data_IF_436813427046
#
_entry.id   IF_436813427046
#
_cell.length_a   1.000
_cell.length_b   1.000
_cell.length_c   1.000
_cell.angle_alpha   90.00
_cell.angle_beta   90.00
_cell.angle_gamma   90.00
#
_symmetry.space_group_name_H-M   'P 1'
#
loop_
_entity.id
_entity.type
_entity.pdbx_description
1 polymer ?
#
# COMPACT_ATOMS: atom_id res chain seq x y z
N UNK A 1 -25.78 33.85 51.78
CA UNK A 1 -24.92 33.49 53.02
C UNK A 1 -24.97 31.79 52.72
N UNK A 2 -23.61 31.10 52.29
CA UNK A 2 -22.03 31.51 52.18
C UNK A 2 -21.29 30.38 51.11
N UNK A 3 -20.74 31.40 50.60
CA UNK A 3 -19.01 31.57 50.62
C UNK A 3 -18.52 30.29 51.19
N UNK A 4 -17.70 29.93 50.09
CA UNK A 4 -16.53 29.17 50.13
C UNK A 4 -15.81 29.28 49.07
N UNK A 5 -14.54 30.06 49.44
CA UNK A 5 -13.65 30.68 48.26
C UNK A 5 -12.61 28.77 47.70
N UNK A 6 -11.45 29.43 46.85
CA UNK A 6 -10.16 29.39 46.93
C UNK A 6 -10.23 27.72 46.05
N UNK A 7 -8.83 27.89 45.18
CA UNK A 7 -8.01 28.46 44.36
C UNK A 7 -7.57 28.19 43.52
N UNK A 8 -6.62 28.68 42.31
CA UNK A 8 -5.95 27.87 41.19
C UNK A 8 -4.53 27.86 41.56
N UNK A 9 -4.10 27.03 41.01
CA UNK A 9 -2.57 26.68 40.75
C UNK A 9 -2.52 25.84 39.46
N UNK A 10 -1.29 26.00 38.52
CA UNK A 10 -0.01 26.89 38.21
C UNK A 10 0.53 26.54 36.97
N UNK A 11 0.71 27.88 36.12
CA UNK A 11 1.07 28.18 35.03
C UNK A 11 2.45 27.36 35.62
N UNK A 12 2.67 27.05 34.01
CA UNK A 12 4.25 26.20 33.08
C UNK A 12 4.04 26.63 32.35
N UNK A 13 5.19 27.76 32.09
CA UNK A 13 5.57 28.25 31.07
C UNK A 13 7.09 28.24 30.90
N UNK A 14 7.29 27.64 29.74
CA UNK A 14 8.83 27.78 28.78
C UNK A 14 8.99 26.18 29.01
N UNK A 15 9.53 26.18 28.10
CA UNK A 15 10.72 26.56 26.55
C UNK A 15 10.25 26.32 25.49
N UNK A 16 10.22 27.46 24.55
CA UNK A 16 10.46 27.35 22.76
C UNK A 16 12.10 27.96 22.49
N UNK A 17 12.98 26.90 22.94
CA UNK A 17 14.14 27.25 22.08
C UNK A 17 14.96 25.77 22.07
N UNK A 18 14.77 25.06 20.90
CA UNK A 18 15.62 24.20 20.04
C UNK A 18 15.46 24.34 18.67
N UNK A 19 15.53 25.23 18.12
CA UNK A 19 15.57 25.36 16.40
C UNK A 19 16.91 25.64 16.16
N UNK A 20 17.49 24.84 15.23
CA UNK A 20 18.51 24.84 14.31
C UNK A 20 19.78 24.32 14.24
N UNK A 21 20.51 23.62 13.43
CA UNK A 21 20.37 23.59 12.18
C UNK A 21 20.50 22.78 10.83
N UNK A 22 20.17 22.86 10.29
CA UNK A 22 20.10 22.07 8.85
C UNK A 22 21.79 21.70 8.33
N UNK A 23 22.16 21.05 7.63
CA UNK A 23 23.29 20.74 6.89
C UNK A 23 23.89 19.45 7.35
N UNK A 24 24.02 18.53 7.04
CA UNK A 24 24.81 17.46 7.24
C UNK A 24 24.51 16.84 5.44
N UNK A 25 26.17 17.51 4.76
CA UNK A 25 26.27 17.39 3.56
C UNK A 25 26.37 15.74 2.82
N UNK A 26 25.58 15.40 1.26
CA UNK A 26 25.78 14.58 0.12
C UNK A 26 27.63 14.66 0.27
N UNK A 27 27.79 13.29 1.16
CA UNK A 27 28.86 12.65 0.35
C UNK A 27 28.79 11.73 -0.64
N UNK A 28 29.13 11.07 -1.56
CA UNK A 28 28.83 10.36 -2.94
C UNK A 28 30.03 9.72 -2.81
N UNK A 29 29.54 8.41 -2.61
CA UNK A 29 30.26 7.31 -3.63
C UNK A 29 31.57 6.48 -2.96
N UNK A 30 31.33 4.67 -3.43
CA UNK A 30 32.47 3.82 -3.36
C UNK A 30 32.47 3.01 -2.15
N UNK A 31 32.10 1.97 -2.34
CA UNK A 31 31.96 0.51 -2.25
C UNK A 31 31.07 -0.28 -3.06
N UNK A 32 31.31 -0.69 -4.07
CA UNK A 32 31.07 -1.76 -5.02
C UNK A 32 31.72 -3.22 -4.43
N UNK A 33 31.20 -4.14 -4.14
CA UNK A 33 32.08 -5.36 -4.23
C UNK A 33 32.77 -5.87 -5.57
N UNK A 34 33.89 -6.57 -5.42
CA UNK A 34 34.66 -6.52 -6.25
C UNK A 34 34.27 -7.76 -7.32
N UNK A 35 34.48 -7.27 -8.62
CA UNK A 35 34.05 -8.48 -9.57
C UNK A 35 34.53 -9.85 -9.72
N UNK A 36 33.89 -10.53 -9.13
CA UNK A 36 35.01 -11.84 -9.46
C UNK A 36 34.52 -12.42 -10.38
N UNK A 37 36.08 -12.22 -10.75
CA UNK A 37 36.88 -12.67 -12.55
C UNK A 37 36.33 -14.26 -12.43
N UNK A 38 35.42 -14.61 -13.21
CA UNK A 38 35.21 -15.87 -13.51
C UNK A 38 36.13 -16.18 -14.95
N UNK A 39 36.93 -16.85 -14.52
CA UNK A 39 38.00 -17.49 -16.36
C UNK A 39 37.17 -18.60 -16.84
N UNK A 40 36.64 -18.18 -18.07
CA UNK A 40 36.15 -19.37 -18.94
C UNK A 40 34.72 -19.27 -19.61
N UNK A 41 34.42 -18.19 -20.59
CA UNK A 41 34.07 -18.33 -21.84
C UNK A 41 34.42 -17.66 -23.05
N UNK A 42 35.15 -18.44 -23.82
CA UNK A 42 35.22 -17.94 -25.30
C UNK A 42 34.17 -17.60 -25.69
N UNK A 43 33.45 -16.59 -26.06
CA UNK A 43 32.43 -16.22 -27.00
C UNK A 43 32.76 -16.88 -28.11
N UNK A 44 32.25 -17.33 -28.70
CA UNK A 44 31.95 -17.30 -30.07
C UNK A 44 31.04 -15.83 -30.75
N UNK A 45 31.56 -15.60 -31.33
CA UNK A 45 30.87 -14.43 -32.31
C UNK A 45 29.99 -15.06 -33.30
N UNK A 46 28.58 -15.94 -32.59
CA UNK A 46 28.11 -16.50 -33.59
C UNK A 46 26.78 -15.35 -33.09
N UNK A 47 26.07 -14.64 -34.46
CA UNK A 47 24.90 -14.23 -35.02
C UNK A 47 24.28 -14.03 -34.22
N UNK A 48 23.80 -13.36 -33.73
CA UNK A 48 22.83 -12.23 -32.66
C UNK A 48 21.51 -12.76 -33.78
N UNK A 49 21.02 -13.04 -33.88
CA UNK A 49 19.46 -13.01 -35.24
C UNK A 49 18.63 -12.83 -34.05
N UNK A 50 18.15 -11.77 -33.65
CA UNK A 50 17.09 -11.19 -33.08
C UNK A 50 15.30 -11.53 -33.46
N UNK A 51 15.51 -12.73 -33.16
CA UNK A 51 13.87 -13.50 -33.56
C UNK A 51 12.62 -12.72 -33.02
N UNK A 52 12.43 -12.04 -33.99
CA UNK A 52 10.94 -10.75 -33.30
C UNK A 52 10.02 -11.81 -32.78
N UNK A 53 9.61 -11.65 -31.45
CA UNK A 53 8.90 -12.45 -30.80
C UNK A 53 7.80 -13.00 -31.88
N UNK A 54 6.96 -14.08 -31.82
CA UNK A 54 6.40 -14.27 -32.68
C UNK A 54 5.07 -13.96 -32.81
N UNK A 55 4.52 -13.99 -33.42
CA UNK A 55 3.10 -12.84 -34.09
C UNK A 55 2.10 -13.86 -33.11
N UNK A 56 1.05 -13.15 -31.93
CA UNK A 56 -0.04 -13.82 -31.40
C UNK A 56 -0.94 -14.60 -32.19
N UNK A 57 -0.71 -16.33 -32.26
CA UNK A 57 -1.42 -16.99 -33.07
C UNK A 57 -2.92 -16.55 -33.39
N UNK A 58 -3.77 -16.11 -34.88
CA UNK A 58 -4.86 -15.69 -34.82
C UNK A 58 -5.47 -16.59 -34.33
N UNK A 59 -6.71 -16.36 -33.83
CA UNK A 59 -7.74 -16.93 -33.14
C UNK A 59 -8.13 -17.14 -31.48
N UNK A 60 -6.78 -16.44 -30.74
CA UNK A 60 -7.23 -16.87 -29.50
C UNK A 60 -8.19 -15.56 -29.17
N UNK A 61 -9.16 -16.37 -28.93
CA UNK A 61 -10.65 -15.67 -28.64
C UNK A 61 -10.30 -15.17 -26.69
N UNK A 62 -10.45 -13.74 -26.36
CA UNK A 62 -9.97 -13.62 -25.17
C UNK A 62 -11.49 -14.12 -24.90
N UNK A 63 -11.16 -14.51 -23.15
CA UNK A 63 -11.95 -15.52 -22.36
C UNK A 63 -12.87 -14.01 -21.84
N UNK A 64 -14.79 -14.20 -21.89
CA UNK A 64 -15.32 -13.45 -21.41
C UNK A 64 -15.08 -13.21 -19.60
N UNK A 65 -14.88 -12.14 -19.13
CA UNK A 65 -15.08 -11.76 -17.94
C UNK A 65 -15.88 -12.60 -17.10
N UNK A 66 -15.96 -13.46 -15.61
CA UNK A 66 -17.17 -13.90 -14.99
C UNK A 66 -17.56 -12.78 -14.36
N UNK A 67 -18.76 -12.17 -13.73
CA UNK A 67 -19.32 -11.39 -13.01
C UNK A 67 -17.89 -11.77 -11.60
N UNK A 68 -17.48 -12.89 -10.87
CA UNK A 68 -16.61 -12.55 -9.55
C UNK A 68 -15.28 -11.71 -9.91
N UNK A 69 -14.73 -11.81 -11.16
CA UNK A 69 -13.56 -11.10 -12.00
C UNK A 69 -14.43 -9.71 -11.69
N UNK A 70 -15.49 -9.23 -12.51
CA UNK A 70 -16.00 -7.86 -12.62
C UNK A 70 -16.21 -7.06 -11.62
N UNK A 71 -16.51 -8.00 -10.18
CA UNK A 71 -16.52 -7.34 -8.59
C UNK A 71 -15.32 -7.37 -8.14
N UNK A 72 -14.06 -8.47 -8.72
CA UNK A 72 -12.90 -7.66 -8.18
C UNK A 72 -12.14 -6.67 -8.34
N UNK A 73 -12.21 -6.51 -9.78
CA UNK A 73 -12.01 -5.39 -10.76
C UNK A 73 -12.72 -4.06 -10.21
N UNK A 74 -13.56 -4.01 -10.42
CA UNK A 74 -14.40 -2.80 -9.82
C UNK A 74 -13.69 -2.07 -8.45
N UNK A 75 -13.77 -3.35 -7.58
CA UNK A 75 -13.06 -3.20 -6.29
C UNK A 75 -11.63 -2.95 -6.19
N UNK A 76 -11.12 -3.07 -7.17
CA UNK A 76 -9.25 -2.63 -7.46
C UNK A 76 -9.75 -1.03 -7.59
N UNK A 77 -10.36 -1.19 -8.89
CA UNK A 77 -10.19 0.39 -9.67
C UNK A 77 -10.86 1.21 -8.70
N UNK A 78 -11.60 0.89 -7.90
CA UNK A 78 -12.60 1.98 -6.91
C UNK A 78 -10.89 2.28 -5.73
N UNK A 79 -10.70 1.34 -5.04
CA UNK A 79 -9.11 1.71 -4.09
C UNK A 79 -8.21 2.51 -5.12
N UNK A 80 -7.92 2.46 -5.75
CA UNK A 80 -6.41 2.99 -6.53
C UNK A 80 -7.57 4.34 -7.19
N UNK A 81 -8.32 4.90 -7.81
CA UNK A 81 -9.01 5.90 -7.34
C UNK A 81 -9.10 6.64 -6.77
N UNK A 82 -9.90 6.29 -5.61
CA UNK A 82 -9.88 6.77 -4.10
C UNK A 82 -8.41 7.03 -3.85
N UNK A 83 -7.56 6.48 -3.78
CA UNK A 83 -6.06 6.62 -3.48
C UNK A 83 -5.32 7.52 -4.17
N UNK A 84 -5.96 7.61 -5.37
CA UNK A 84 -4.91 8.94 -6.52
C UNK A 84 -4.09 8.13 -6.72
N UNK A 85 -3.64 6.32 -6.99
CA UNK A 85 -2.86 5.52 -7.42
C UNK A 85 -1.56 5.94 -6.39
N UNK A 86 -1.53 6.30 -5.32
CA UNK A 86 -1.25 6.18 -4.34
C UNK A 86 -0.82 5.34 -3.24
N UNK A 87 0.07 5.07 -3.10
CA UNK A 87 0.68 3.78 -1.91
C UNK A 87 0.18 4.62 0.09
N UNK A 88 -0.59 3.68 0.23
CA UNK A 88 -1.41 4.97 1.31
C UNK A 88 -0.76 3.89 2.54
N UNK A 89 0.13 3.10 2.78
CA UNK A 89 1.17 2.53 4.02
C UNK A 89 1.53 3.75 4.86
N UNK A 90 1.31 3.48 5.97
CA UNK A 90 2.01 4.31 7.37
C UNK A 90 3.08 4.73 6.50
N UNK A 91 3.87 6.14 6.46
CA UNK A 91 5.10 7.01 5.69
C UNK A 91 4.91 6.48 4.56
N UNK A 92 4.64 5.81 3.87
CA UNK A 92 4.91 5.52 2.44
C UNK A 92 4.99 6.36 1.27
N UNK A 93 5.73 6.99 0.79
CA UNK A 93 5.73 7.70 -0.67
C UNK A 93 5.56 7.22 -2.07
N UNK A 94 5.70 6.63 -2.00
CA UNK A 94 5.30 5.45 -3.63
C UNK A 94 3.88 5.55 -4.06
N UNK A 95 3.82 6.31 -5.57
CA UNK A 95 2.96 6.46 -6.43
C UNK A 95 3.30 5.57 -8.02
N UNK A 96 2.80 4.96 -8.21
CA UNK A 96 2.31 4.40 -9.55
C UNK A 96 1.48 5.51 -10.20
N UNK A 97 1.62 4.97 -11.68
CA UNK A 97 0.82 5.47 -12.75
C UNK A 97 -0.39 4.86 -12.87
N UNK A 98 -1.41 5.96 -13.19
CA UNK A 98 -2.71 4.72 -13.27
C UNK A 98 -2.52 4.09 -14.34
N UNK A 99 -1.40 4.17 -15.61
CA UNK A 99 -1.94 3.04 -16.50
C UNK A 99 -1.23 1.47 -15.82
N UNK A 100 -0.15 1.62 -14.89
CA UNK A 100 0.61 0.34 -14.48
C UNK A 100 0.22 0.12 -12.91
N UNK A 101 -1.04 0.68 -12.36
CA UNK A 101 -1.42 0.89 -10.74
C UNK A 101 -2.03 -0.60 -10.81
N UNK A 102 -1.94 -0.87 -11.25
CA UNK A 102 -2.60 -2.78 -11.48
C UNK A 102 -1.09 -3.36 -11.62
N UNK A 103 -0.42 -3.10 -11.80
CA UNK A 103 1.12 -3.97 -11.30
C UNK A 103 2.01 -3.50 -10.40
N UNK A 104 1.79 -2.53 -10.26
CA UNK A 104 3.03 -1.41 -8.57
C UNK A 104 2.08 -1.53 -7.53
N UNK A 105 0.72 -1.65 -7.76
CA UNK A 105 -0.41 -1.76 -5.99
C UNK A 105 -0.99 -2.82 -6.25
N UNK A 106 -1.26 -3.43 -5.05
CA UNK A 106 -2.28 -4.39 -4.58
C UNK A 106 -3.52 -3.48 -3.94
N UNK A 107 -4.90 -4.09 -3.85
CA UNK A 107 -5.93 -3.81 -2.98
C UNK A 107 -6.10 -4.54 -2.13
N UNK A 108 -5.49 -3.82 -0.77
CA UNK A 108 -5.51 -4.67 -0.01
C UNK A 108 -6.96 -4.62 1.04
N UNK A 109 -7.48 -5.95 1.41
CA UNK A 109 -8.73 -5.65 2.29
C UNK A 109 -8.25 -5.42 3.62
N UNK A 110 -8.61 -4.57 4.67
CA UNK A 110 -8.46 -4.17 6.04
C UNK A 110 -8.87 -5.02 6.86
N UNK A 111 -10.06 -5.61 6.54
CA UNK A 111 -10.82 -6.46 7.37
C UNK A 111 -10.65 -7.88 6.66
N UNK A 112 -10.61 -8.92 7.27
CA UNK A 112 -10.30 -10.18 6.02
C UNK A 112 -12.02 -10.36 5.48
N UNK A 113 -11.74 -10.44 4.33
CA UNK A 113 -13.19 -10.92 3.43
C UNK A 113 -14.27 -12.13 3.99
N UNK A 114 -13.75 -13.40 4.72
CA UNK A 114 -14.42 -13.85 6.08
C UNK A 114 -15.33 -13.28 7.11
N UNK A 115 -14.69 -11.86 7.27
CA UNK A 115 -15.60 -11.18 8.17
C UNK A 115 -16.59 -10.38 7.64
N UNK A 116 -16.16 -10.14 6.31
CA UNK A 116 -17.10 -9.02 5.88
C UNK A 116 -18.57 -9.86 4.98
N UNK A 117 -19.40 -9.10 5.10
CA UNK A 117 -20.83 -9.73 4.22
C UNK A 117 -20.46 -9.63 2.64
N UNK A 118 -20.44 -10.26 2.09
CA UNK A 118 -20.36 -10.86 0.87
C UNK A 118 -18.96 -10.46 0.61
N UNK A 119 -17.83 -10.89 1.01
CA UNK A 119 -16.44 -10.61 0.98
C UNK A 119 -15.83 -9.20 0.94
N UNK A 120 -16.29 -8.36 1.58
CA UNK A 120 -15.81 -7.21 1.50
C UNK A 120 -15.49 -6.30 0.56
N UNK A 121 -15.64 -6.33 -0.48
CA UNK A 121 -15.48 -6.27 -1.81
C UNK A 121 -15.77 -4.37 -2.17
N UNK A 122 -15.59 -3.48 -0.72
CA UNK A 122 -15.65 -2.46 -0.98
C UNK A 122 -14.95 -0.98 -0.58
N UNK A 123 -14.90 -0.31 -1.54
CA UNK A 123 -13.73 0.53 -1.31
C UNK A 123 -13.31 1.09 0.52
N UNK A 124 -14.54 1.45 1.15
CA UNK A 124 -14.55 1.03 2.64
C UNK A 124 -13.77 0.05 3.02
N UNK A 125 -12.92 -0.82 3.23
CA UNK A 125 -12.78 -1.92 3.06
C UNK A 125 -11.74 -2.18 2.67
N UNK A 126 -11.27 -1.19 1.69
CA UNK A 126 -9.93 -1.43 0.47
C UNK A 126 -8.89 -0.57 0.97
N UNK A 127 -7.54 -0.94 0.68
CA UNK A 127 -6.55 0.23 0.73
C UNK A 127 -5.42 0.02 0.24
N UNK A 128 -4.79 1.31 -1.06
CA UNK A 128 -3.69 1.15 -1.79
C UNK A 128 -2.46 0.71 -1.06
N UNK A 129 -1.67 -0.49 -1.42
CA UNK A 129 -0.24 -0.68 -0.35
C UNK A 129 0.35 -1.26 -2.03
N UNK A 130 2.04 -1.00 -1.88
CA UNK A 130 3.04 -1.09 -2.51
C UNK A 130 3.35 -2.86 -2.27
N UNK A 131 3.56 -3.40 -2.88
CA UNK A 131 4.72 -4.82 -2.49
C UNK A 131 5.41 -5.03 -1.01
N UNK A 132 5.35 -3.81 -0.13
CA UNK A 132 6.60 -3.80 0.87
C UNK A 132 5.53 -3.64 1.73
N UNK A 133 4.46 -2.36 1.30
CA UNK A 133 4.02 -2.36 2.59
C UNK A 133 2.42 -3.43 2.86
N UNK A 134 2.14 -4.14 1.37
CA UNK A 134 1.04 -5.00 1.83
C UNK A 134 1.80 -6.50 2.87
N UNK A 135 2.84 -6.50 2.73
CA UNK A 135 3.04 -7.72 3.45
C UNK A 135 3.47 -7.38 4.81
N UNK A 136 3.56 -6.04 5.32
CA UNK A 136 3.53 -5.51 6.59
C UNK A 136 2.04 -5.48 7.30
N UNK A 137 1.00 -5.40 6.46
CA UNK A 137 -0.55 -5.10 6.24
C UNK A 137 -0.92 -6.86 6.93
N UNK A 138 -0.67 -7.80 5.65
CA UNK A 138 -0.83 -9.45 6.18
C UNK A 138 -0.51 -10.01 7.30
N UNK A 139 1.05 -8.76 8.25
CA UNK A 139 1.46 -9.80 9.26
C UNK A 139 -0.43 -9.64 10.20
N UNK A 140 -1.03 -8.90 10.46
CA UNK A 140 -1.84 -8.92 11.11
C UNK A 140 -2.86 -9.90 11.13
N UNK A 141 -3.51 -10.58 9.90
CA UNK A 141 -4.37 -11.46 9.45
C UNK A 141 -3.60 -12.68 9.55
N UNK A 142 -2.39 -12.63 9.38
CA UNK A 142 -1.99 -14.04 9.80
C UNK A 142 -1.63 -14.48 11.00
N UNK A 143 -1.03 -13.54 11.81
CA UNK A 143 -0.86 -13.64 13.52
C UNK A 143 -1.91 -13.29 14.28
N UNK A 144 -2.61 -12.51 13.98
CA UNK A 144 -3.91 -11.53 14.87
C UNK A 144 -3.18 -10.58 15.65
N UNK A 145 -1.57 -9.93 15.44
CA UNK A 145 -0.76 -9.20 15.97
C UNK A 145 -0.63 -7.98 15.36
N UNK A 146 -0.48 -6.85 14.98
CA UNK A 146 -0.29 -5.95 13.87
C UNK A 146 0.76 -5.60 14.12
N UNK A 147 1.84 -4.94 13.28
CA UNK A 147 3.34 -4.04 13.41
C UNK A 147 2.47 -3.18 13.98
N UNK A 148 3.36 -1.96 14.43
CA UNK A 148 3.36 -0.86 14.87
C UNK A 148 2.77 0.40 13.68
N UNK A 149 1.75 0.52 13.92
CA UNK A 149 0.61 1.61 13.18
C UNK A 149 -0.10 1.19 11.90
N UNK A 150 0.01 -0.35 11.88
CA UNK A 150 -0.59 -1.26 10.74
C UNK A 150 -1.78 -1.37 11.34
N UNK A 151 -2.37 -1.63 13.08
CA UNK A 151 -3.72 -2.06 12.94
C UNK A 151 -4.70 -2.16 12.50
N UNK A 152 -5.87 -2.52 11.70
CA UNK A 152 -6.49 -2.53 10.85
C UNK A 152 -7.54 -0.67 11.42
N UNK A 153 -7.57 -0.65 12.77
CA UNK A 153 -8.16 0.91 12.77
C UNK A 153 -7.47 1.58 12.11
N UNK A 154 -5.87 1.49 12.67
CA UNK A 154 -5.09 2.49 12.06
C UNK A 154 -5.15 2.59 10.18
N UNK A 155 -5.13 1.52 9.80
CA UNK A 155 -5.30 1.58 8.11
C UNK A 155 -6.89 2.37 7.93
N UNK A 156 -7.81 1.72 8.33
CA UNK A 156 -9.00 2.57 8.45
C UNK A 156 -9.16 3.96 8.53
N UNK A 157 -8.77 4.60 9.47
CA UNK A 157 -8.01 5.90 9.68
C UNK A 157 -7.78 6.52 8.72
N UNK A 158 -6.38 5.88 8.20
CA UNK A 158 -5.80 6.59 6.81
C UNK A 158 -6.75 6.91 5.88
N UNK A 159 -7.49 5.68 5.32
CA UNK A 159 -8.95 5.65 4.22
C UNK A 159 -9.72 6.38 4.36
N UNK A 160 -9.71 7.01 5.85
CA UNK A 160 -11.24 7.87 6.09
C UNK A 160 -11.73 7.01 6.34
N UNK A 161 -12.31 5.99 6.52
CA UNK A 161 -13.50 4.71 6.68
C UNK A 161 -13.31 4.32 8.01
N UNK A 162 -14.01 3.54 8.31
CA UNK A 162 -14.30 2.41 9.77
C UNK A 162 -14.90 1.22 9.17
N UNK A 163 -14.57 0.22 10.20
CA UNK A 163 -15.38 -1.17 10.00
C UNK A 163 -16.65 -1.19 9.83
N UNK A 164 -17.50 -0.41 10.29
CA UNK A 164 -18.65 -0.52 10.73
C UNK A 164 -19.13 0.51 9.58
N UNK A 165 -18.62 1.08 8.18
CA UNK A 165 -18.75 1.67 7.56
C UNK A 165 -18.79 0.30 6.57
N UNK A 166 -17.28 -0.56 6.46
CA UNK A 166 -17.15 -1.17 5.53
C UNK A 166 -18.18 -2.33 5.54
N UNK A 167 -18.28 -2.40 6.61
CA UNK A 167 -19.55 -3.72 6.53
C UNK A 167 -21.24 -3.03 6.19
N UNK A 168 -21.36 -2.06 6.64
CA UNK A 168 -22.46 -1.15 6.15
C UNK A 168 -22.74 -1.47 3.97
N UNK A 169 -21.99 -0.68 3.39
CA UNK A 169 -21.14 -0.70 2.77
C UNK A 169 -21.38 -2.06 2.07
N UNK A 170 -20.64 -3.00 2.97
CA UNK A 170 -20.37 -4.29 2.00
C UNK A 170 -21.83 -5.48 2.06
N UNK A 171 -23.01 -5.03 2.74
CA UNK A 171 -24.53 -5.40 3.11
C UNK A 171 -25.44 -5.05 2.11
N UNK A 172 -24.82 -4.08 1.14
CA UNK A 172 -25.44 -3.41 0.03
C UNK A 172 -25.02 -4.44 -1.07
N UNK A 173 -23.96 -4.81 -1.40
CA UNK A 173 -23.61 -5.45 -2.62
C UNK A 173 -24.66 -6.06 -3.42
N UNK A 174 -25.68 -6.55 -3.09
CA UNK A 174 -26.93 -7.43 -3.05
C UNK A 174 -27.53 -6.80 -4.35
#
# INVERSE_FOLDING_TARGET
STETRTAPSTLGAHSPDDLEPRHLFIEAARRLPAFVSWPGATMRTGDLSFTRPSARPPGAVRRAMTEKERVRERFRAAVFRRAGHRCQGPGCSFRSREATSGHDLDAHHITDRREMPHGGYVADNGIALCPTCHERAEVFHSTGTAVEGWHPDDLYRVIGSSREQAETASAKLR
#
